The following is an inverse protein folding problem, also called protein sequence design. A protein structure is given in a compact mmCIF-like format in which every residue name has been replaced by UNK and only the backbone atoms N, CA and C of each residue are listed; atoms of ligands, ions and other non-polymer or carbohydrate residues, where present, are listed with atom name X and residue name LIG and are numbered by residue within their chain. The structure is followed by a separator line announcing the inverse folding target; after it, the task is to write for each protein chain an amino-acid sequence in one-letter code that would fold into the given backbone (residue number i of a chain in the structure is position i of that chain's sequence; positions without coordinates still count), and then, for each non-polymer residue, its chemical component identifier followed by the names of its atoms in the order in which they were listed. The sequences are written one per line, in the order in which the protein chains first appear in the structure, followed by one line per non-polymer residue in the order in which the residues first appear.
data_IF_558847790359
#
_entry.id   IF_558847790359
#
_cell.length_a   1.000
_cell.length_b   1.000
_cell.length_c   1.000
_cell.angle_alpha   90.00
_cell.angle_beta   90.00
_cell.angle_gamma   90.00
#
_symmetry.space_group_name_H-M   'P 1'
#
loop_
_entity.id
_entity.type
_entity.pdbx_description
1 polymer ?
#
# COMPACT_ATOMS: atom_id res chain seq x y z
N UNK A 1 -25.25 -34.46 38.45
CA UNK A 1 -25.18 -34.17 36.83
C UNK A 1 -25.50 -32.80 36.91
N UNK A 2 -25.17 -31.82 36.58
CA UNK A 2 -25.57 -30.15 36.32
C UNK A 2 -23.98 -30.01 35.46
N UNK A 3 -24.78 -28.86 34.27
CA UNK A 3 -24.40 -28.13 33.70
C UNK A 3 -24.04 -28.70 31.99
N UNK A 4 -24.82 -28.66 31.17
CA UNK A 4 -24.46 -27.79 29.75
C UNK A 4 -23.81 -26.65 30.14
N UNK A 5 -23.13 -25.96 28.90
CA UNK A 5 -22.63 -24.66 28.69
C UNK A 5 -22.05 -24.83 27.75
N UNK A 6 -23.23 -24.29 26.49
CA UNK A 6 -23.28 -23.86 24.94
C UNK A 6 -23.12 -22.45 25.46
N UNK A 7 -21.41 -22.29 24.62
CA UNK A 7 -21.25 -21.17 24.62
C UNK A 7 -21.35 -20.41 22.96
N UNK A 8 -22.35 -19.81 22.77
CA UNK A 8 -22.75 -18.59 21.31
C UNK A 8 -21.89 -17.81 22.20
N UNK A 9 -20.21 -17.70 21.11
CA UNK A 9 -20.05 -16.16 21.26
C UNK A 9 -20.45 -15.58 20.01
N UNK A 10 -21.68 -15.04 20.25
CA UNK A 10 -21.83 -13.58 19.31
C UNK A 10 -20.67 -12.65 19.46
N UNK A 11 -20.24 -12.31 17.93
CA UNK A 11 -19.58 -11.78 17.70
C UNK A 11 -20.71 -10.34 18.13
N UNK A 12 -20.00 -9.43 19.13
CA UNK A 12 -20.53 -8.13 19.12
C UNK A 12 -19.93 -7.18 17.58
N UNK A 13 -21.18 -7.06 16.88
CA UNK A 13 -20.43 -6.23 15.85
C UNK A 13 -20.96 -4.55 16.02
N UNK A 14 -19.51 -4.10 16.69
CA UNK A 14 -19.35 -2.98 16.81
C UNK A 14 -19.44 -2.34 15.46
N UNK A 15 -20.28 -0.95 15.52
CA UNK A 15 -20.67 -0.18 14.05
C UNK A 15 -19.48 0.57 14.41
N UNK A 16 -18.71 1.03 13.22
CA UNK A 16 -17.15 1.86 12.94
C UNK A 16 -18.02 3.65 13.58
N UNK A 17 -19.60 4.00 14.04
CA UNK A 17 -19.69 4.70 13.87
C UNK A 17 -20.16 5.16 15.83
N UNK A 18 -19.84 4.11 16.02
CA UNK A 18 -19.98 3.97 18.04
C UNK A 18 -18.31 4.49 17.96
N UNK A 19 -17.24 4.84 17.32
CA UNK A 19 -16.22 5.12 17.37
C UNK A 19 -15.83 6.79 16.63
N UNK A 20 -16.92 7.51 16.15
CA UNK A 20 -17.24 8.53 15.92
C UNK A 20 -16.44 8.82 14.60
N UNK A 21 -16.28 7.81 13.95
CA UNK A 21 -15.21 7.53 12.68
C UNK A 21 -16.52 8.80 11.52
N UNK A 22 -15.68 9.59 10.73
CA UNK A 22 -16.18 10.24 9.98
C UNK A 22 -16.83 9.48 8.88
N UNK A 23 -18.10 9.86 8.24
CA UNK A 23 -18.67 9.20 7.57
C UNK A 23 -18.22 8.72 5.81
N UNK A 24 -16.72 9.06 5.95
CA UNK A 24 -16.08 8.78 5.03
C UNK A 24 -14.74 8.36 5.38
N UNK A 25 -14.88 7.78 6.07
CA UNK A 25 -13.33 7.13 6.79
C UNK A 25 -12.75 5.96 5.75
N UNK A 26 -11.36 6.28 5.07
CA UNK A 26 -10.89 5.38 4.06
C UNK A 26 -10.19 4.59 4.79
N UNK A 27 -10.62 3.16 5.01
CA UNK A 27 -9.97 2.23 5.53
C UNK A 27 -9.15 1.28 4.42
N UNK A 28 -8.14 1.13 4.64
CA UNK A 28 -7.00 0.62 3.05
C UNK A 28 -6.19 -0.77 3.66
N UNK A 29 -7.44 -1.77 3.22
CA UNK A 29 -6.48 -3.01 3.24
C UNK A 29 -5.16 -2.74 2.20
N UNK A 30 -3.97 -3.15 3.39
CA UNK A 30 -2.53 -3.03 2.80
C UNK A 30 -2.20 -4.72 2.16
N UNK A 31 -1.68 -4.23 1.04
CA UNK A 31 -1.64 -5.23 -0.06
C UNK A 31 -2.27 -6.15 -0.10
N UNK A 32 -3.76 -5.82 -0.22
CA UNK A 32 -4.93 -6.86 -0.13
C UNK A 32 -5.44 -6.71 1.79
N UNK A 33 -5.24 -8.14 2.06
CA UNK A 33 -5.45 -8.02 3.70
C UNK A 33 -3.99 -9.33 4.51
N UNK A 34 -2.84 -8.40 4.38
CA UNK A 34 -1.36 -9.20 4.15
C UNK A 34 -1.60 -9.84 5.70
N UNK A 35 -2.18 -9.65 6.61
CA UNK A 35 -1.89 -10.31 8.02
C UNK A 35 -3.02 -11.83 7.62
N UNK A 36 -3.75 -11.84 6.88
CA UNK A 36 -5.01 -12.94 7.18
C UNK A 36 -4.98 -13.39 5.32
N UNK A 37 -4.64 -13.09 4.34
CA UNK A 37 -4.78 -13.73 2.91
C UNK A 37 -2.95 -13.13 2.38
N UNK A 38 -2.36 -14.32 1.27
CA UNK A 38 -0.92 -14.17 0.61
C UNK A 38 -1.00 -12.11 0.11
N UNK A 39 -0.15 -11.40 0.70
CA UNK A 39 -0.35 -10.40 -0.06
C UNK A 39 0.12 -9.71 -1.50
N UNK A 40 -0.43 -8.89 -1.72
CA UNK A 40 -0.39 -8.31 -3.41
C UNK A 40 -1.12 -9.67 -4.34
N UNK A 41 -1.70 -10.45 -3.70
CA UNK A 41 -2.24 -11.12 -4.36
C UNK A 41 -3.75 -11.15 -4.94
N UNK A 42 -4.36 -12.45 -5.85
CA UNK A 42 -5.90 -11.54 -6.12
C UNK A 42 -6.60 -12.49 -5.04
N UNK A 43 -6.03 -13.16 -4.11
CA UNK A 43 -6.68 -13.53 -2.96
C UNK A 43 -6.66 -12.79 -2.08
N UNK A 44 -5.63 -12.16 -1.76
CA UNK A 44 -5.52 -11.39 -0.80
C UNK A 44 -6.51 -10.07 -0.88
N UNK A 45 -6.55 -9.52 -2.38
CA UNK A 45 -7.62 -8.62 -2.47
C UNK A 45 -8.64 -9.30 -2.57
N UNK A 46 -9.72 -10.38 -2.55
CA UNK A 46 -10.58 -11.12 -2.66
C UNK A 46 -10.95 -11.05 -1.22
N UNK A 47 -10.29 -11.23 -0.13
CA UNK A 47 -10.46 -11.36 1.41
C UNK A 47 -10.66 -9.37 1.74
N UNK A 48 -9.56 -8.84 1.18
CA UNK A 48 -10.52 -7.38 1.42
C UNK A 48 -11.65 -6.79 0.94
N UNK A 49 -12.09 -7.08 0.08
CA UNK A 49 -13.39 -7.00 -0.57
C UNK A 49 -14.59 -7.42 0.00
N UNK A 50 -13.73 -8.83 0.72
CA UNK A 50 -14.93 -9.44 1.42
C UNK A 50 -15.13 -8.45 2.65
N UNK A 51 -14.13 -8.10 3.83
CA UNK A 51 -14.36 -7.58 4.91
C UNK A 51 -14.61 -6.10 4.67
N UNK A 52 -14.81 -5.64 3.15
CA UNK A 52 -15.92 -4.45 2.82
C UNK A 52 -14.56 -3.20 3.05
N UNK A 53 -13.52 -3.28 2.73
CA UNK A 53 -12.22 -2.20 2.70
C UNK A 53 -12.96 -1.62 2.03
N UNK A 54 -12.82 0.17 2.18
CA UNK A 54 -12.99 1.45 1.02
C UNK A 54 -11.84 1.52 -0.10
N UNK A 55 -11.04 0.50 0.22
CA UNK A 55 -9.92 0.63 -0.51
C UNK A 55 -9.07 0.00 -0.36
N UNK A 56 -8.52 -0.74 -1.41
CA UNK A 56 -7.49 -1.90 -1.93
C UNK A 56 -6.20 -1.26 -2.10
N UNK A 57 -4.91 -1.21 -1.11
CA UNK A 57 -3.83 -0.68 -0.98
C UNK A 57 -3.18 -1.89 -1.96
N UNK A 58 -1.90 -1.54 -2.52
CA UNK A 58 -1.60 -2.32 -3.20
C UNK A 58 0.32 -1.83 -4.05
N UNK A 59 1.31 -2.17 -4.15
CA UNK A 59 2.36 -2.33 -4.48
C UNK A 59 2.51 -2.47 -6.00
N UNK A 60 3.10 -1.60 -7.09
CA UNK A 60 3.58 -1.94 -8.34
C UNK A 60 4.81 -1.86 -8.62
N UNK A 61 5.24 -3.30 -9.78
CA UNK A 61 7.08 -3.07 -10.52
C UNK A 61 6.36 -2.92 -12.01
N UNK A 62 7.34 -3.06 -12.67
CA UNK A 62 6.95 -3.18 -14.42
C UNK A 62 8.03 -4.38 -14.74
N UNK A 63 7.89 -5.32 -15.48
CA UNK A 63 8.74 -6.02 -16.04
C UNK A 63 9.29 -5.71 -17.47
N UNK A 64 10.23 -6.89 -17.47
CA UNK A 64 11.45 -6.24 -19.11
C UNK A 64 10.57 -6.17 -20.23
N UNK A 65 9.03 -6.50 -20.51
CA UNK A 65 8.18 -6.85 -21.15
C UNK A 65 6.84 -5.62 -21.16
N UNK A 66 7.25 -5.07 -19.90
CA UNK A 66 6.19 -3.72 -20.10
C UNK A 66 5.05 -3.41 -18.93
N UNK A 67 5.02 -5.12 -18.79
CA UNK A 67 3.82 -5.56 -17.88
C UNK A 67 4.04 -4.90 -16.60
N UNK A 68 2.82 -4.01 -15.82
CA UNK A 68 2.97 -3.46 -14.60
C UNK A 68 2.33 -4.95 -13.87
N UNK A 69 2.96 -4.87 -12.52
CA UNK A 69 2.87 -6.23 -12.02
C UNK A 69 2.67 -5.77 -10.23
N UNK A 70 2.06 -6.89 -9.86
CA UNK A 70 1.58 -6.17 -8.65
C UNK A 70 2.93 -7.08 -7.85
N UNK A 71 3.74 -6.42 -6.41
CA UNK A 71 4.65 -6.80 -6.21
C UNK A 71 5.50 -5.70 -5.48
N UNK A 72 5.58 -5.82 -4.21
CA UNK A 72 6.55 -5.02 -3.04
C UNK A 72 7.92 -4.71 -3.39
N UNK A 73 8.48 -5.83 -3.96
CA UNK A 73 9.91 -5.54 -3.69
C UNK A 73 10.26 -5.10 -5.24
N UNK A 74 11.34 -4.42 -5.55
CA UNK A 74 12.27 -4.47 -7.29
C UNK A 74 12.61 -5.98 -7.50
N UNK A 75 12.67 -6.96 -6.67
CA UNK A 75 12.61 -8.58 -6.62
C UNK A 75 12.00 -9.01 -6.51
N UNK A 76 11.87 -10.37 -6.63
CA UNK A 76 11.31 -11.30 -6.49
C UNK A 76 11.17 -11.68 -5.50
N UNK A 77 10.62 -11.73 -3.90
CA UNK A 77 10.76 -11.82 -2.57
C UNK A 77 10.98 -13.00 -2.19
N UNK A 78 11.74 -13.79 -1.80
CA UNK A 78 12.39 -14.60 -1.22
C UNK A 78 11.76 -15.57 0.17
N UNK A 79 11.05 -14.74 0.71
CA UNK A 79 10.26 -14.90 1.95
C UNK A 79 9.20 -15.20 1.27
N UNK A 80 8.66 -14.88 0.10
CA UNK A 80 6.54 -15.54 0.00
C UNK A 80 7.07 -16.32 -1.59
N UNK A 81 8.68 -16.47 -2.54
CA UNK A 81 8.27 -17.25 -3.45
C UNK A 81 8.97 -18.24 -4.08
N UNK A 82 8.53 -18.79 -4.41
CA UNK A 82 9.16 -20.37 -4.63
C UNK A 82 9.05 -21.08 -6.32
N UNK A 83 9.68 -22.24 -6.98
CA UNK A 83 9.33 -21.97 -8.16
C UNK A 83 8.09 -23.22 -8.47
N UNK A 84 8.17 -23.46 -9.51
CA UNK A 84 7.17 -24.73 -9.77
C UNK A 84 7.62 -26.19 -9.10
N UNK A 85 8.61 -26.43 -8.57
CA UNK A 85 8.87 -27.28 -7.97
C UNK A 85 8.66 -27.28 -6.42
N UNK A 86 8.53 -26.40 -5.94
CA UNK A 86 8.69 -25.50 -4.49
C UNK A 86 9.80 -25.16 -3.64
N UNK A 87 10.58 -25.16 -4.47
CA UNK A 87 11.98 -24.38 -4.14
C UNK A 87 11.73 -23.07 -3.93
N UNK A 88 12.36 -22.51 -2.77
CA UNK A 88 12.16 -21.15 -2.60
C UNK A 88 12.76 -20.52 -3.37
N UNK A 89 12.74 -19.25 -3.93
CA UNK A 89 14.40 -17.94 -4.01
C UNK A 89 14.60 -17.76 -3.00
N UNK A 90 16.05 -17.91 -3.38
CA UNK A 90 17.48 -17.90 -1.98
C UNK A 90 17.96 -16.54 -2.09
N UNK A 91 18.00 -15.84 -2.99
CA UNK A 91 18.44 -14.73 -2.98
C UNK A 91 17.84 -13.21 -3.83
N UNK A 92 17.88 -12.13 -3.86
CA UNK A 92 17.61 -10.65 -4.19
C UNK A 92 17.62 -10.46 -5.31
N UNK A 93 18.43 -11.75 -6.47
CA UNK A 93 18.66 -11.33 -7.90
C UNK A 93 17.82 -11.55 -8.59
N UNK A 94 16.39 -11.89 -8.75
CA UNK A 94 15.69 -12.17 -9.44
C UNK A 94 14.60 -10.78 -9.65
N UNK A 95 15.35 -9.75 -10.32
CA UNK A 95 15.02 -8.29 -10.42
C UNK A 95 13.61 -8.22 -11.59
N UNK A 96 12.47 -7.69 -11.38
CA UNK A 96 11.33 -7.46 -12.13
C UNK A 96 11.81 -7.58 -13.49
N UNK A 97 12.39 -6.05 -13.34
CA UNK A 97 12.94 -5.40 -14.68
C UNK A 97 13.48 -6.49 -15.60
N UNK A 98 14.26 -7.15 -14.87
CA UNK A 98 14.92 -8.08 -16.04
C UNK A 98 14.17 -9.15 -16.52
N UNK A 99 13.15 -9.43 -16.27
CA UNK A 99 12.59 -11.12 -16.26
C UNK A 99 10.80 -10.72 -17.34
N UNK A 100 11.23 -11.09 -18.20
CA UNK A 100 9.66 -11.09 -19.02
C UNK A 100 8.28 -11.39 -18.01
N UNK A 101 7.26 -10.59 -18.00
CA UNK A 101 6.32 -11.38 -17.19
C UNK A 101 5.71 -12.89 -17.46
N UNK A 102 6.19 -14.01 -18.30
CA UNK A 102 5.53 -15.18 -18.36
C UNK A 102 6.85 -15.82 -17.40
N UNK A 103 8.21 -15.33 -17.25
CA UNK A 103 9.06 -16.10 -16.61
C UNK A 103 8.14 -15.75 -15.33
N UNK A 104 8.07 -14.48 -14.60
CA UNK A 104 7.92 -13.76 -13.45
C UNK A 104 6.68 -14.86 -13.22
N UNK A 105 5.20 -15.52 -13.95
CA UNK A 105 4.36 -16.54 -13.59
C UNK A 105 4.52 -17.29 -13.13
N UNK A 106 5.76 -18.39 -13.21
CA UNK A 106 6.11 -19.25 -13.17
C UNK A 106 5.89 -19.52 -12.02
N UNK A 107 6.30 -18.04 -10.77
CA UNK A 107 6.67 -18.35 -9.36
C UNK A 107 5.21 -18.59 -8.41
N UNK A 108 4.96 -18.82 -7.36
CA UNK A 108 3.89 -19.42 -6.65
C UNK A 108 4.43 -18.25 -5.43
N UNK A 109 3.41 -17.29 -5.22
CA UNK A 109 3.52 -16.13 -4.09
C UNK A 109 2.43 -16.73 -2.95
N UNK A 110 1.44 -17.82 -3.10
CA UNK A 110 0.64 -17.98 -2.03
C UNK A 110 0.93 -18.21 -0.73
N UNK A 111 2.18 -18.50 -0.26
CA UNK A 111 2.43 -18.80 0.95
C UNK A 111 3.98 -18.16 1.54
N UNK A 112 3.90 -17.74 2.51
CA UNK A 112 4.95 -17.21 3.18
C UNK A 112 5.96 -18.58 3.43
N UNK A 113 7.34 -18.57 3.12
CA UNK A 113 8.61 -18.76 3.65
C UNK A 113 8.10 -19.31 5.44
N UNK A 114 7.79 -20.91 5.61
CA UNK A 114 8.24 -21.29 7.06
C UNK A 114 9.78 -20.61 7.73
N UNK A 115 9.54 -19.93 8.75
CA UNK A 115 10.66 -19.98 9.72
C UNK A 115 11.86 -18.64 9.38
N UNK A 116 11.15 -17.96 8.81
CA UNK A 116 11.41 -16.41 8.54
C UNK A 116 10.85 -15.85 9.59
N UNK A 117 11.56 -14.51 9.60
CA UNK A 117 11.24 -13.26 10.57
C UNK A 117 10.14 -13.04 9.56
N UNK A 118 9.93 -12.82 8.25
CA UNK A 118 8.92 -12.41 7.63
C UNK A 118 7.24 -13.13 7.95
N UNK A 119 7.87 -14.46 7.97
CA UNK A 119 6.32 -15.21 8.48
C UNK A 119 6.12 -15.46 10.02
N UNK A 120 6.95 -15.14 10.76
CA UNK A 120 6.88 -14.51 12.34
C UNK A 120 5.74 -13.47 12.47
N UNK A 121 6.19 -12.28 11.55
CA UNK A 121 5.00 -10.93 11.29
C UNK A 121 3.76 -11.38 11.69
N UNK A 122 3.45 -12.31 10.35
CA UNK A 122 1.90 -12.67 10.30
C UNK A 122 1.39 -14.31 10.58
N UNK A 123 1.30 -14.57 12.09
CA UNK A 123 0.94 -15.78 12.39
C UNK A 123 -0.79 -16.26 12.05
N UNK A 124 -1.44 -15.36 11.38
CA UNK A 124 -2.42 -15.17 11.28
C UNK A 124 -2.84 -15.17 9.56
N UNK A 125 -2.28 -14.94 9.02
CA UNK A 125 -2.18 -15.12 7.60
C UNK A 125 -2.46 -16.88 7.23
N UNK A 126 -3.35 -16.60 6.61
CA UNK A 126 -3.40 -18.21 5.31
C UNK A 126 -2.90 -18.22 5.01
N UNK A 127 -2.27 -19.26 4.21
CA UNK A 127 -1.78 -19.58 2.61
C UNK A 127 -3.17 -20.09 1.70
N UNK A 128 -2.91 -19.65 0.57
CA UNK A 128 -4.14 -19.87 -0.32
C UNK A 128 -2.70 -20.79 -1.54
N UNK A 129 -2.96 -21.93 -2.08
CA UNK A 129 -1.98 -22.56 -2.86
C UNK A 129 -2.25 -21.70 -4.25
N UNK A 130 -1.12 -21.95 -5.43
CA UNK A 130 -1.95 -21.71 -6.69
C UNK A 130 -1.99 -19.82 -6.81
N UNK A 131 -1.23 -18.81 -5.97
CA UNK A 131 -1.32 -17.50 -6.53
C UNK A 131 0.49 -16.94 -7.11
N UNK A 132 0.13 -16.59 -8.31
CA UNK A 132 1.21 -16.30 -8.90
C UNK A 132 1.42 -14.54 -8.62
N UNK A 133 2.09 -14.09 -9.27
CA UNK A 133 2.67 -12.32 -9.00
C UNK A 133 1.60 -12.08 -9.96
N UNK A 134 0.57 -11.27 -9.64
CA UNK A 134 -0.85 -10.90 -10.90
C UNK A 134 -0.38 -9.83 -11.61
N UNK A 135 -1.15 -9.29 -12.30
CA UNK A 135 -1.11 -7.89 -13.48
C UNK A 135 -1.83 -7.35 -12.78
N UNK A 136 -1.92 -5.67 -12.42
CA UNK A 136 -2.24 -5.15 -12.44
C UNK A 136 -4.05 -4.99 -12.86
N UNK A 137 -3.96 -5.79 -14.23
CA UNK A 137 -5.15 -5.65 -15.17
C UNK A 137 -5.97 -6.93 -14.52
N UNK A 138 -5.47 -7.85 -13.72
CA UNK A 138 -6.48 -9.10 -13.17
C UNK A 138 -6.64 -8.76 -11.93
N UNK A 139 -6.64 -7.96 -11.25
CA UNK A 139 -6.68 -6.69 -9.85
C UNK A 139 -8.14 -6.51 -10.49
N UNK A 140 -8.14 -5.34 -11.30
CA UNK A 140 -9.18 -4.43 -12.37
C UNK A 140 -10.63 -5.76 -12.58
N UNK A 141 -9.49 -6.73 -13.02
CA UNK A 141 -10.71 -8.03 -13.87
C UNK A 141 -11.39 -8.03 -13.02
N UNK A 142 -10.64 -8.39 -11.80
CA UNK A 142 -11.24 -9.21 -10.02
C UNK A 142 -12.54 -8.34 -9.64
N UNK A 143 -12.03 -7.12 -9.84
CA UNK A 143 -12.97 -6.23 -9.19
C UNK A 143 -14.20 -6.33 -9.87
N UNK A 144 -14.28 -5.89 -11.05
CA UNK A 144 -15.73 -5.75 -12.50
C UNK A 144 -16.62 -7.33 -11.82
N UNK A 145 -15.29 -8.40 -11.87
CA UNK A 145 -16.07 -9.40 -11.96
C UNK A 145 -16.93 -9.98 -11.00
N UNK A 146 -16.32 -9.73 -9.30
CA UNK A 146 -17.12 -9.09 -8.20
C UNK A 146 -18.22 -8.43 -8.12
N UNK A 147 -18.72 -7.44 -8.86
CA UNK A 147 -19.84 -6.54 -9.40
C UNK A 147 -19.17 -5.56 -8.49
N UNK A 148 -18.06 -5.13 -7.31
CA UNK A 148 -17.92 -3.90 -6.51
C UNK A 148 -17.62 -2.36 -7.41
N UNK A 149 -18.88 -1.65 -7.20
CA UNK A 149 -18.29 -0.38 -8.25
C UNK A 149 -17.99 0.64 -7.27
N UNK A 150 -17.62 0.68 -5.78
CA UNK A 150 -17.52 1.50 -4.66
C UNK A 150 -16.19 1.47 -4.69
N UNK A 151 -15.14 -0.05 -4.29
CA UNK A 151 -13.78 0.48 -3.47
C UNK A 151 -12.81 1.26 -4.83
N UNK A 152 -12.16 1.40 -3.63
CA UNK A 152 -11.09 2.85 -4.48
C UNK A 152 -9.38 1.77 -4.49
N UNK A 153 -8.48 2.31 -5.15
CA UNK A 153 -7.22 1.67 -5.40
C UNK A 153 -6.14 2.71 -4.84
N UNK A 154 -5.26 2.85 -4.38
CA UNK A 154 -4.48 3.55 -3.84
C UNK A 154 -2.88 2.70 -4.37
N UNK A 155 -2.49 2.55 -4.91
CA UNK A 155 -1.58 2.29 -5.93
C UNK A 155 0.05 2.85 -5.82
N UNK A 156 0.46 2.02 -5.60
CA UNK A 156 2.56 2.58 -5.05
C UNK A 156 3.19 2.38 -6.41
N UNK A 157 3.98 2.90 -6.76
CA UNK A 157 4.96 2.95 -7.54
C UNK A 157 6.11 2.74 -6.77
N UNK A 158 6.96 1.60 -7.01
CA UNK A 158 7.69 1.21 -6.13
C UNK A 158 9.60 1.18 -6.97
N UNK A 159 9.65 2.33 -6.79
CA UNK A 159 10.84 2.98 -7.30
C UNK A 159 11.89 3.66 -6.30
N UNK A 160 13.11 3.31 -6.64
CA UNK A 160 13.94 3.65 -5.57
C UNK A 160 15.05 4.49 -5.77
N UNK A 161 15.23 5.69 -6.28
CA UNK A 161 16.12 6.94 -6.87
C UNK A 161 17.84 6.29 -6.21
N UNK A 162 17.90 5.82 -4.99
CA UNK A 162 19.40 5.16 -4.92
C UNK A 162 19.66 4.03 -5.38
N UNK A 163 18.71 3.28 -5.93
CA UNK A 163 18.76 2.12 -6.66
C UNK A 163 18.20 2.30 -8.43
N UNK A 164 18.67 2.51 -9.27
CA UNK A 164 18.16 3.15 -10.16
C UNK A 164 18.47 2.47 -11.39
N UNK A 165 18.94 1.09 -10.86
CA UNK A 165 19.45 -0.21 -11.58
C UNK A 165 18.71 -1.33 -11.24
N UNK A 166 17.67 -1.18 -10.03
CA UNK A 166 16.83 -1.90 -9.76
C UNK A 166 15.42 -1.92 -10.20
N UNK A 167 14.59 -0.64 -11.03
CA UNK A 167 13.74 -0.79 -11.50
C UNK A 167 13.81 0.07 -13.04
N UNK A 168 12.52 0.46 -13.39
CA UNK A 168 12.28 1.29 -14.57
C UNK A 168 12.86 2.44 -14.22
N UNK A 169 12.88 3.42 -15.26
CA UNK A 169 13.00 4.87 -14.75
C UNK A 169 11.66 5.63 -14.49
N UNK A 170 11.44 6.83 -13.97
CA UNK A 170 10.00 7.13 -13.21
C UNK A 170 9.13 7.37 -14.33
N UNK A 171 9.44 7.75 -15.63
CA UNK A 171 8.52 8.34 -16.81
C UNK A 171 8.33 7.04 -17.56
N UNK A 172 8.73 6.38 -17.64
CA UNK A 172 8.33 4.68 -17.90
C UNK A 172 7.76 4.01 -17.25
N UNK A 173 7.46 4.09 -15.46
CA UNK A 173 7.10 3.32 -14.87
C UNK A 173 5.34 3.84 -15.09
N UNK A 174 5.60 5.53 -14.93
CA UNK A 174 4.29 6.30 -14.93
C UNK A 174 3.57 5.90 -16.32
N UNK A 175 4.59 6.20 -17.28
CA UNK A 175 3.75 5.84 -18.50
C UNK A 175 3.03 4.14 -18.62
N UNK A 176 3.90 3.27 -17.89
CA UNK A 176 3.17 1.94 -18.22
C UNK A 176 1.62 2.12 -17.48
N UNK A 177 1.60 2.61 -16.06
CA UNK A 177 1.19 2.37 -14.83
C UNK A 177 -0.50 3.53 -15.72
N UNK A 178 -0.34 4.16 -16.20
CA UNK A 178 -1.20 4.87 -16.65
C UNK A 178 -1.91 4.39 -18.31
N UNK A 179 -1.25 3.73 -18.74
CA UNK A 179 -2.02 3.04 -20.08
C UNK A 179 -2.45 1.47 -19.30
N UNK A 180 -2.49 0.91 -17.76
CA UNK A 180 -3.10 -0.09 -17.96
C UNK A 180 -4.49 0.97 -16.99
N UNK A 181 -4.18 1.88 -16.32
CA UNK A 181 -5.56 2.24 -15.94
C UNK A 181 -6.25 3.11 -16.60
N UNK A 182 -5.78 3.32 -17.92
CA UNK A 182 -6.57 4.06 -18.70
C UNK A 182 -7.55 2.90 -19.80
N UNK A 183 -6.86 2.18 -19.98
CA UNK A 183 -7.55 0.81 -20.61
C UNK A 183 -8.57 0.20 -19.79
N UNK A 184 -9.09 0.15 -18.71
CA UNK A 184 -9.92 -0.25 -17.86
C UNK A 184 -10.79 0.69 -17.07
N UNK A 185 -10.44 2.38 -17.72
CA UNK A 185 -11.48 2.99 -16.91
C UNK A 185 -11.59 3.01 -15.66
N UNK A 186 -10.30 3.09 -15.14
CA UNK A 186 -10.19 3.14 -13.50
C UNK A 186 -9.67 4.10 -12.82
N UNK A 187 -9.94 5.67 -13.61
CA UNK A 187 -9.21 6.92 -13.30
C UNK A 187 -9.64 7.26 -11.92
N UNK A 188 -10.94 7.02 -12.09
CA UNK A 188 -11.82 7.87 -11.23
C UNK A 188 -11.62 7.13 -9.93
N UNK A 189 -11.53 6.17 -9.85
CA UNK A 189 -11.12 4.99 -8.37
C UNK A 189 -9.87 4.97 -7.79
N UNK A 190 -8.65 5.57 -8.92
CA UNK A 190 -7.63 5.32 -8.76
C UNK A 190 -7.28 6.45 -7.54
N UNK A 191 -5.93 6.22 -6.94
CA UNK A 191 -4.60 7.22 -6.44
C UNK A 191 -3.87 6.45 -6.84
N UNK A 192 -2.19 7.46 -6.76
CA UNK A 192 -1.19 6.85 -6.52
C UNK A 192 -0.33 7.70 -5.63
N UNK A 193 0.61 6.45 -4.95
CA UNK A 193 1.27 6.95 -4.14
C UNK A 193 2.40 6.54 -4.03
N UNK A 194 3.44 7.00 -3.48
CA UNK A 194 5.07 7.04 -3.57
C UNK A 194 6.09 7.97 -2.73
N UNK A 195 6.74 7.19 -2.39
CA UNK A 195 8.19 7.60 -1.60
C UNK A 195 8.74 8.35 -2.30
N UNK A 196 9.13 7.58 -3.36
CA UNK A 196 9.42 8.60 -4.84
C UNK A 196 8.84 9.81 -5.41
N UNK A 197 8.55 11.02 -5.12
CA UNK A 197 7.79 12.16 -5.46
C UNK A 197 8.17 12.31 -7.14
N UNK A 198 9.73 12.06 -7.74
CA UNK A 198 9.29 12.31 -9.26
C UNK A 198 8.35 11.47 -10.12
N UNK A 199 8.01 10.34 -9.26
CA UNK A 199 6.41 9.66 -10.51
C UNK A 199 4.88 10.64 -9.89
N UNK A 200 5.18 10.63 -8.77
CA UNK A 200 4.08 11.89 -8.23
C UNK A 200 3.83 13.56 -9.09
N UNK A 201 5.03 13.76 -9.25
CA UNK A 201 4.96 14.89 -10.35
C UNK A 201 4.83 14.71 -11.24
N UNK A 202 5.29 13.69 -12.35
CA UNK A 202 4.77 12.88 -13.58
C UNK A 202 3.28 13.07 -13.67
N UNK A 203 3.09 12.37 -12.37
CA UNK A 203 1.21 11.77 -12.93
C UNK A 203 0.65 13.08 -12.60
N UNK A 204 0.86 13.80 -11.63
CA UNK A 204 0.05 15.39 -12.16
C UNK A 204 -0.05 16.04 -12.94
N UNK A 205 1.58 15.92 -13.73
CA UNK A 205 1.00 16.74 -15.27
C UNK A 205 0.92 15.60 -16.17
N UNK A 206 1.24 14.47 -16.05
CA UNK A 206 -0.04 13.75 -17.16
C UNK A 206 -1.42 13.27 -17.20
N UNK A 207 -1.70 13.47 -15.97
CA UNK A 207 -3.02 12.22 -15.21
C UNK A 207 -3.70 13.34 -14.15
N UNK A 208 -3.67 14.30 -14.24
CA UNK A 208 -4.02 15.84 -12.95
C UNK A 208 -5.67 14.94 -12.76
N UNK A 209 -6.21 14.31 -13.36
CA UNK A 209 -7.73 13.30 -12.80
C UNK A 209 -7.35 12.98 -11.48
N UNK A 210 -6.00 12.20 -11.40
CA UNK A 210 -5.89 11.11 -10.61
C UNK A 210 -5.31 11.86 -9.31
N UNK A 211 -5.52 11.20 -8.23
CA UNK A 211 -5.22 12.26 -7.13
C UNK A 211 -3.48 11.54 -6.51
N UNK A 212 -2.99 12.27 -6.39
CA UNK A 212 -1.19 11.63 -5.91
C UNK A 212 -1.52 11.90 -3.98
N UNK A 213 -0.52 10.76 -3.45
CA UNK A 213 -0.29 10.71 -2.01
C UNK A 213 0.78 10.83 -2.04
N UNK A 214 1.15 11.65 -0.94
CA UNK A 214 2.71 11.65 -1.03
C UNK A 214 3.75 10.49 0.50
N UNK A 215 3.82 9.59 0.50
CA UNK A 215 4.13 8.74 1.34
C UNK A 215 5.38 9.29 2.26
N UNK A 216 5.57 9.57 3.56
CA UNK A 216 6.69 9.71 3.96
C UNK A 216 7.24 9.06 5.37
N UNK A 217 8.60 8.61 5.66
CA UNK A 217 9.43 7.83 6.59
C UNK A 217 10.68 8.93 6.96
N UNK A 218 10.56 8.47 8.82
CA UNK A 218 11.99 9.42 9.35
C UNK A 218 12.71 8.22 9.83
N UNK A 219 13.17 7.03 9.24
CA UNK A 219 13.30 5.99 10.27
C UNK A 219 14.64 5.38 10.12
N UNK A 220 15.00 4.88 10.70
CA UNK A 220 16.66 4.31 10.14
C UNK A 220 16.63 3.46 9.08
N UNK A 221 15.67 2.90 9.21
CA UNK A 221 15.42 1.96 7.67
C UNK A 221 15.37 2.77 6.22
N UNK A 222 14.63 3.92 6.52
CA UNK A 222 14.18 4.69 5.50
C UNK A 222 13.58 6.18 5.84
N UNK A 223 14.75 6.91 5.53
CA UNK A 223 14.60 8.67 5.47
C UNK A 223 14.02 9.39 4.46
N UNK A 224 12.99 9.75 3.53
CA UNK A 224 12.98 9.68 2.39
C UNK A 224 13.01 11.10 2.52
N UNK A 225 12.95 12.05 3.65
CA UNK A 225 12.67 13.36 3.92
C UNK A 225 14.11 14.70 4.20
N UNK A 226 14.78 13.70 4.66
CA UNK A 226 15.81 14.17 4.99
C UNK A 226 15.99 15.34 6.16
N UNK A 227 14.88 15.68 6.44
CA UNK A 227 15.14 16.83 7.22
C UNK A 227 16.09 17.13 8.34
N UNK A 228 16.44 18.49 8.15
CA UNK A 228 17.55 19.15 8.71
C UNK A 228 18.78 18.78 8.06
N UNK A 229 19.23 18.17 6.60
CA UNK A 229 20.07 17.56 6.01
C UNK A 229 20.39 18.49 4.65
N UNK A 230 21.43 19.20 4.45
CA UNK A 230 21.52 20.14 3.18
C UNK A 230 21.43 19.28 2.21
N UNK A 231 20.47 20.42 1.87
CA UNK A 231 19.88 20.40 0.09
C UNK A 231 18.80 19.37 0.12
N UNK A 232 18.16 18.93 -1.29
CA UNK A 232 17.21 18.01 -1.77
C UNK A 232 17.63 16.86 -1.62
N UNK A 233 16.56 16.02 -0.92
CA UNK A 233 16.43 14.31 -0.66
C UNK A 233 16.08 13.89 -2.27
N UNK A 234 16.57 13.33 -2.60
CA UNK A 234 16.75 12.31 -4.09
C UNK A 234 15.21 11.81 -3.99
N UNK A 235 14.51 11.45 -2.89
CA UNK A 235 13.09 11.22 -3.05
C UNK A 235 12.18 12.08 -3.24
N UNK A 236 12.34 13.01 -2.88
CA UNK A 236 11.19 14.49 -2.95
C UNK A 236 11.34 15.42 -4.19
N UNK A 237 11.68 14.87 -4.96
CA UNK A 237 11.71 15.44 -6.27
C UNK A 237 12.31 16.86 -6.52
N UNK A 238 12.73 17.48 -5.91
CA UNK A 238 13.56 18.75 -5.49
C UNK A 238 13.20 19.58 -4.63
N UNK A 239 12.27 18.93 -3.85
CA UNK A 239 11.21 19.66 -2.47
C UNK A 239 12.02 19.66 -1.18
N UNK A 240 13.24 20.44 -0.78
CA UNK A 240 12.97 20.36 0.70
C UNK A 240 12.44 20.75 2.20
N UNK A 241 12.07 19.63 2.97
CA UNK A 241 11.67 20.38 4.00
C UNK A 241 12.14 21.50 4.51
N UNK A 242 12.96 21.84 4.64
CA UNK A 242 13.54 23.15 5.38
C UNK A 242 12.99 24.11 4.64
N UNK A 243 13.08 24.86 3.74
CA UNK A 243 12.48 25.68 2.92
C UNK A 243 10.67 25.76 3.45
N UNK A 244 10.45 24.72 4.18
CA UNK A 244 8.98 24.61 5.53
C UNK A 244 9.35 25.19 6.24
N UNK A 245 10.20 25.09 6.61
CA UNK A 245 10.34 25.48 8.23
C UNK A 245 10.67 24.12 9.09
N UNK A 246 10.48 22.98 8.72
CA UNK A 246 10.00 21.49 9.01
C UNK A 246 8.74 21.00 8.94
N UNK A 247 8.03 21.93 8.32
CA UNK A 247 6.40 21.86 7.66
C UNK A 247 6.42 20.19 6.92
N UNK A 248 6.18 19.29 6.67
CA UNK A 248 6.30 18.25 5.64
C UNK A 248 4.38 18.16 5.21
N UNK A 249 3.70 18.82 6.09
CA UNK A 249 2.22 18.88 5.17
C UNK A 249 2.50 19.93 3.94
N UNK A 250 2.95 20.90 4.92
CA UNK A 250 3.39 22.29 3.52
C UNK A 250 3.93 22.10 2.68
N UNK A 251 5.11 21.40 3.12
CA UNK A 251 5.75 20.48 1.66
C UNK A 251 5.22 19.84 0.61
N UNK A 252 4.35 19.00 1.55
CA UNK A 252 3.39 17.83 0.35
C UNK A 252 2.40 18.84 -0.33
N UNK A 253 1.94 19.88 0.19
CA UNK A 253 0.60 20.80 -0.40
C UNK A 253 1.37 20.93 -1.03
N UNK A 254 2.58 21.87 -1.10
CA UNK A 254 3.44 22.93 -2.00
C UNK A 254 3.95 21.44 -3.21
N UNK A 255 4.01 20.41 -2.86
CA UNK A 255 4.14 19.56 -4.27
C UNK A 255 3.09 19.32 -5.12
N UNK A 256 1.63 19.71 -4.45
CA UNK A 256 0.56 19.34 -5.28
C UNK A 256 -0.17 17.86 -4.55
N UNK A 257 0.31 17.53 -3.49
CA UNK A 257 -0.40 16.69 -3.36
C UNK A 257 -1.92 16.62 -2.65
N UNK A 258 -2.58 15.83 -2.55
CA UNK A 258 -3.73 15.66 -1.96
C UNK A 258 -4.51 14.71 -0.62
N UNK A 259 -2.94 14.12 -0.44
CA UNK A 259 -3.09 12.96 0.84
C UNK A 259 -1.71 13.00 0.98
N UNK A 260 -1.28 13.26 2.30
CA UNK A 260 -0.68 13.01 3.01
C UNK A 260 -0.10 11.73 3.81
N UNK A 261 0.50 10.52 3.51
CA UNK A 261 1.08 9.17 4.14
C UNK A 261 2.19 9.14 4.75
N UNK A 262 1.58 9.55 6.04
CA UNK A 262 3.51 9.02 7.14
C UNK A 262 3.20 7.70 7.16
N UNK A 263 4.28 7.35 7.98
CA UNK A 263 4.69 6.26 9.23
C UNK A 263 4.18 6.57 9.86
N UNK A 264 2.80 5.82 10.58
CA UNK A 264 2.24 6.48 11.68
C UNK A 264 2.77 6.19 12.88
N UNK A 265 3.99 5.87 13.47
CA UNK A 265 4.88 6.42 14.83
C UNK A 265 5.10 7.94 15.14
N UNK A 266 5.28 8.77 13.64
CA UNK A 266 5.63 10.31 13.13
C UNK A 266 4.47 11.17 13.57
N UNK A 267 3.70 10.23 13.64
CA UNK A 267 2.05 11.55 13.68
C UNK A 267 1.89 11.80 15.00
N UNK A 268 1.20 13.26 15.63
CA UNK A 268 1.08 13.91 16.46
C UNK A 268 -0.57 14.14 16.15
N UNK A 269 -1.45 14.40 16.65
CA UNK A 269 -2.24 15.63 16.60
C UNK A 269 -2.41 17.42 16.04
N UNK A 270 -0.96 18.00 16.32
CA UNK A 270 -0.80 18.54 15.68
C UNK A 270 -0.09 19.11 14.23
N UNK A 271 0.17 17.85 14.27
CA UNK A 271 0.61 17.84 12.22
C UNK A 271 -0.53 17.04 11.55
N UNK A 272 -1.39 16.04 12.16
CA UNK A 272 -2.87 16.15 11.50
C UNK A 272 -3.47 16.98 11.33
N UNK A 273 -3.83 17.92 12.54
CA UNK A 273 -4.40 19.54 12.48
C UNK A 273 -3.93 20.46 11.13
N UNK A 274 -2.22 20.28 11.18
CA UNK A 274 -1.86 21.20 10.53
C UNK A 274 -1.92 20.96 8.62
N UNK A 275 -2.26 19.36 8.36
CA UNK A 275 -2.31 18.77 7.43
C UNK A 275 -3.78 19.36 6.90
N UNK A 276 -4.61 19.06 7.66
CA UNK A 276 -6.08 19.95 7.61
C UNK A 276 -6.17 21.06 7.32
N UNK A 277 -5.37 21.95 7.61
CA UNK A 277 -5.24 23.58 7.43
C UNK A 277 -4.77 23.66 6.05
N UNK A 278 -3.73 23.12 5.64
CA UNK A 278 -3.26 22.86 4.54
C UNK A 278 -4.39 22.07 2.68
N UNK A 279 -5.59 21.60 3.48
CA UNK A 279 -6.57 21.07 2.97
C UNK A 279 -5.50 19.26 2.46
N UNK A 280 -5.17 19.15 3.18
CA UNK A 280 -4.68 17.47 3.11
C UNK A 280 -6.18 16.79 3.86
N UNK A 281 -5.78 14.77 3.33
CA UNK A 281 -6.15 14.16 4.15
C UNK A 281 -4.60 13.50 4.56
N UNK A 282 -5.16 12.82 6.03
CA UNK A 282 -4.12 12.24 6.15
C UNK A 282 -4.31 10.73 6.46
N UNK A 283 -3.43 9.56 5.63
CA UNK A 283 -3.68 8.69 5.62
C UNK A 283 -2.37 7.96 5.85
N UNK A 284 -1.67 7.20 7.59
CA UNK A 284 -0.75 6.99 7.79
C UNK A 284 -1.33 4.84 7.66
N UNK A 285 0.14 4.51 7.48
CA UNK A 285 0.66 3.19 7.33
C UNK A 285 1.90 2.52 8.48
N UNK A 286 1.85 1.47 8.83
CA UNK A 286 0.78 0.53 8.83
C UNK A 286 0.88 0.29 9.99
N UNK A 287 -0.93 0.48 9.97
CA UNK A 287 -1.49 0.49 11.69
C UNK A 287 -2.04 -0.89 12.10
N UNK A 288 -1.52 -2.03 12.85
CA UNK A 288 -1.38 -3.70 12.94
C UNK A 288 -2.15 -3.76 14.28
N UNK A 289 -2.08 -2.60 15.77
CA UNK A 289 -2.15 -2.91 16.79
C UNK A 289 -3.61 -2.31 16.84
N UNK A 290 -4.08 -2.79 18.19
CA UNK A 290 -5.99 -1.92 18.15
C UNK A 290 -6.01 -0.71 19.36
N UNK A 291 -4.55 -0.34 19.49
CA UNK A 291 -4.17 0.60 20.71
C UNK A 291 -3.89 2.23 19.63
N UNK A 292 -3.14 1.62 18.91
CA UNK A 292 -2.36 2.63 17.86
C UNK A 292 -3.92 3.29 17.12
N UNK A 293 -4.63 2.04 16.14
CA UNK A 293 -5.57 2.43 15.68
C UNK A 293 -6.77 3.36 16.17
N UNK A 294 -6.75 3.35 17.51
CA UNK A 294 -7.89 4.16 18.40
C UNK A 294 -7.16 5.49 18.45
N UNK A 295 -5.97 5.24 18.54
CA UNK A 295 -5.47 6.92 19.25
C UNK A 295 -5.25 7.31 17.67
N UNK A 296 -5.08 6.89 16.56
CA UNK A 296 -4.64 7.77 14.84
C UNK A 296 -6.75 7.93 14.83
N UNK A 297 -7.25 7.84 15.51
CA UNK A 297 -8.94 7.77 15.12
C UNK A 297 -9.15 9.02 15.59
N UNK A 298 -8.76 8.88 17.48
CA UNK A 298 -8.91 10.00 18.13
C UNK A 298 -8.49 11.63 17.46
N UNK A 299 -6.69 11.08 16.73
CA UNK A 299 -6.14 12.29 16.43
C UNK A 299 -7.12 12.96 15.21
N UNK A 300 -8.22 12.06 14.79
CA UNK A 300 -8.77 12.72 13.82
C UNK A 300 -8.30 12.43 12.11
N UNK A 301 -7.30 11.64 11.91
CA UNK A 301 -7.02 11.05 10.92
C UNK A 301 -8.09 10.54 9.63
N UNK A 302 -8.30 10.80 8.38
CA UNK A 302 -8.95 10.61 7.33
C UNK A 302 -9.33 8.80 6.67
N UNK A 303 -7.92 8.04 6.93
CA UNK A 303 -8.20 7.01 7.37
C UNK A 303 -7.27 6.19 7.46
N UNK A 304 -6.80 4.75 7.36
CA UNK A 304 -5.30 3.88 7.63
C UNK A 304 -5.40 2.75 6.94
N UNK A 305 -4.28 2.57 6.55
CA UNK A 305 -4.11 1.60 6.02
C UNK A 305 -3.27 0.04 7.04
N UNK A 306 -3.84 -0.52 6.80
CA UNK A 306 -3.53 -1.63 7.71
C UNK A 306 -3.07 -3.48 7.29
N UNK A 307 -2.89 -4.06 7.73
CA UNK A 307 -2.34 -5.65 7.14
C UNK A 307 -3.57 -6.54 7.71
N UNK A 308 -4.48 -5.85 8.66
CA UNK A 308 -5.51 -6.03 9.52
C UNK A 308 -6.86 -5.44 9.48
N UNK A 309 -7.62 -5.43 7.93
CA UNK A 309 -9.03 -4.84 7.75
C UNK A 309 -9.80 -5.33 9.04
N UNK A 310 -9.86 -6.41 8.87
CA UNK A 310 -10.64 -7.23 10.18
C UNK A 310 -10.59 -6.69 11.73
N UNK A 311 -9.69 -6.09 11.99
CA UNK A 311 -9.83 -5.39 13.15
C UNK A 311 -11.02 -4.51 13.59
N UNK A 312 -11.96 -5.05 14.84
CA UNK A 312 -13.06 -4.83 15.12
C UNK A 312 -12.71 -3.90 16.20
N UNK A 313 -13.31 -2.30 16.20
CA UNK A 313 -12.65 -1.85 17.04
C UNK A 313 -14.01 -1.72 18.13
N UNK A 314 -13.51 -1.27 19.87
CA UNK A 314 -14.62 -1.19 20.55
C UNK A 314 -15.17 -0.21 20.76
#
# INVERSE_FOLDING_TARGET
MVAGLGLTAEAASLNLSDLGVKENFNLQGHRGARGLAPENTLAGFSKALELGVTTLELDTGVTKDGVVVIHHDAYLNPSIARDSNGKWVQDKFLVLKTMNYEQLAQFNVGKLKPDTKYAERFPQQRSEEFQIVPKLADLFALVEKSGNKTVRFNIETKINPELPRATVEPDDFVEALLVVIRKHNMQDRVSIQSFDWRTLQIVQQEAPEIPTVYLTAQQKWLDNIAMGQDGTSDWTAGFDVDDYKGSIPKMVKSAGGSVWSPFYRELTSELVNEAHQEDLKVIPWTVNDPESFTQLIEMGVDGIITDYPNLQFP
#
